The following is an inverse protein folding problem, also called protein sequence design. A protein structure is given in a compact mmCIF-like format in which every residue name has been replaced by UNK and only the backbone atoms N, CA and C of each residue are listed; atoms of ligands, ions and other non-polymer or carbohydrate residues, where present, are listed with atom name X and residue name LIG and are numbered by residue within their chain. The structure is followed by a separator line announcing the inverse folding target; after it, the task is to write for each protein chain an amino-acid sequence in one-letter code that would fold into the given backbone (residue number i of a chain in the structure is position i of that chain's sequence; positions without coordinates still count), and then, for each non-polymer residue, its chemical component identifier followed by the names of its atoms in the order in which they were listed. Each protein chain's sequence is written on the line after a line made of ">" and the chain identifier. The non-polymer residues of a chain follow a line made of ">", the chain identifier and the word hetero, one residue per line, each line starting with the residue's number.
data_IF_356496731904
#
_entry.id   IF_356496731904
#
_cell.length_a   1.000
_cell.length_b   1.000
_cell.length_c   1.000
_cell.angle_alpha   90.00
_cell.angle_beta   90.00
_cell.angle_gamma   90.00
#
_symmetry.space_group_name_H-M   'P 1'
#
loop_
_entity.id
_entity.type
_entity.pdbx_description
1 polymer ?
#
# COMPACT_ATOMS: atom_id res chain seq x y z
N UNK A 1 -12.99 -0.55 12.37
CA UNK A 1 -11.99 -1.58 11.15
C UNK A 1 -12.50 -2.13 9.85
N UNK A 2 -11.90 -1.59 8.87
CA UNK A 2 -12.50 -1.95 7.69
C UNK A 2 -11.06 -1.95 6.74
N UNK A 3 -10.90 -2.84 5.86
CA UNK A 3 -9.52 -2.93 4.88
C UNK A 3 -10.69 -2.40 3.51
N UNK A 4 -9.69 -1.47 2.78
CA UNK A 4 -10.51 -1.20 2.22
C UNK A 4 -9.02 -0.45 0.93
N UNK A 5 -9.60 -1.02 -0.49
CA UNK A 5 -8.54 -1.34 -1.82
C UNK A 5 -8.80 0.23 -2.28
N UNK A 6 -7.76 1.15 -2.36
CA UNK A 6 -7.45 1.92 -2.93
C UNK A 6 -7.13 2.15 -4.38
N UNK A 7 -8.26 3.01 -5.42
CA UNK A 7 -8.10 2.86 -6.84
C UNK A 7 -7.29 4.50 -6.92
N UNK A 8 -7.39 5.53 -6.76
CA UNK A 8 -6.99 6.65 -6.95
C UNK A 8 -6.26 6.91 -5.79
N UNK A 9 -5.25 8.25 -6.24
CA UNK A 9 -5.10 8.97 -5.13
C UNK A 9 -3.95 8.27 -4.29
N UNK A 10 -3.04 7.32 -5.28
CA UNK A 10 -2.52 6.58 -4.09
C UNK A 10 -1.71 6.97 -3.24
N UNK A 11 -0.76 8.15 -3.68
CA UNK A 11 0.10 9.10 -3.23
C UNK A 11 0.03 9.84 -1.49
N UNK A 12 -1.52 9.54 -1.15
CA UNK A 12 -2.41 10.36 -0.40
C UNK A 12 -1.36 9.35 0.77
N UNK A 13 -1.32 8.18 0.79
CA UNK A 13 -0.77 7.15 1.98
C UNK A 13 0.42 7.03 1.90
N UNK A 14 1.15 7.84 1.10
CA UNK A 14 2.87 7.99 0.90
C UNK A 14 3.57 8.04 2.92
N UNK A 15 2.93 9.30 3.37
CA UNK A 15 3.60 9.29 4.77
C UNK A 15 3.14 7.80 5.53
N UNK A 16 2.52 7.12 5.39
CA UNK A 16 2.40 5.97 6.19
C UNK A 16 3.16 4.60 5.14
N UNK A 17 3.60 4.62 3.88
CA UNK A 17 4.09 3.91 3.43
C UNK A 17 5.20 3.92 3.52
N UNK A 18 6.03 5.02 3.37
CA UNK A 18 8.10 5.66 3.93
C UNK A 18 8.26 5.00 5.56
N UNK A 19 7.02 4.90 6.46
CA UNK A 19 7.33 4.23 7.77
C UNK A 19 8.07 2.79 7.53
N UNK A 20 7.49 1.97 6.26
CA UNK A 20 7.84 0.39 6.48
C UNK A 20 8.95 0.87 5.13
N UNK A 21 9.01 1.53 4.64
CA UNK A 21 10.34 1.68 3.39
C UNK A 21 10.58 2.99 3.55
N UNK A 22 11.64 3.44 3.66
CA UNK A 22 11.98 5.05 3.19
C UNK A 22 12.41 5.27 1.51
N UNK A 23 12.80 4.30 0.87
CA UNK A 23 12.46 4.63 -1.02
C UNK A 23 11.21 5.21 -1.23
N UNK A 24 11.22 6.28 -1.46
CA UNK A 24 10.22 6.51 -2.12
C UNK A 24 9.85 6.15 -3.41
N UNK A 25 10.80 6.05 -4.40
CA UNK A 25 10.98 5.25 -6.03
C UNK A 25 10.78 4.33 -5.57
N UNK A 26 10.97 3.19 -4.78
CA UNK A 26 10.81 1.75 -4.55
C UNK A 26 9.16 1.66 -4.30
N UNK A 27 8.44 2.55 -3.17
CA UNK A 27 7.15 2.85 -3.29
C UNK A 27 6.24 3.05 -4.09
N UNK A 28 6.83 4.02 -5.02
CA UNK A 28 6.21 4.71 -6.14
C UNK A 28 5.76 3.69 -7.54
N UNK A 29 6.72 2.53 -7.83
CA UNK A 29 6.58 1.39 -8.31
C UNK A 29 5.71 0.09 -8.10
N UNK A 30 5.96 -0.06 -6.50
CA UNK A 30 4.73 -0.65 -5.79
C UNK A 30 3.31 0.10 -5.73
N UNK A 31 2.87 0.71 -5.46
CA UNK A 31 1.71 1.70 -6.09
C UNK A 31 1.52 1.65 -7.71
N UNK A 32 2.13 1.65 -8.62
CA UNK A 32 2.15 1.79 -10.00
C UNK A 32 1.85 0.29 -10.51
N UNK A 33 2.33 -0.75 -10.03
CA UNK A 33 1.90 -2.13 -10.27
C UNK A 33 1.28 -3.08 -9.65
N UNK A 34 1.13 -2.45 -8.32
CA UNK A 34 0.23 -2.71 -7.22
C UNK A 34 -0.47 -2.56 -6.59
N UNK A 35 -1.40 -3.36 -5.94
CA UNK A 35 -2.87 -2.64 -5.16
C UNK A 35 -2.40 -2.34 -3.63
N UNK A 36 -3.21 -1.08 -3.51
CA UNK A 36 -2.98 -0.43 -2.30
C UNK A 36 -4.06 -0.71 -1.37
N UNK A 37 -3.85 -1.24 -0.35
CA UNK A 37 -5.04 -1.32 0.76
C UNK A 37 -4.81 -0.64 1.98
N UNK A 38 -5.57 -0.32 2.45
CA UNK A 38 -5.94 0.81 3.82
C UNK A 38 -6.68 0.44 4.90
N UNK A 39 -5.85 0.04 6.04
CA UNK A 39 -7.02 -0.17 6.96
C UNK A 39 -7.46 1.22 8.16
N UNK A 40 -8.54 1.24 8.12
CA UNK A 40 -9.23 2.47 8.95
C UNK A 40 -10.26 1.48 10.15
N UNK A 41 -9.62 2.43 11.13
CA UNK A 41 -10.32 2.09 12.73
C UNK A 41 -10.92 3.39 12.69
N UNK A 42 -12.59 3.78 13.19
CA UNK A 42 -12.74 4.74 13.60
C UNK A 42 -13.08 5.89 12.61
N UNK A 43 -12.60 5.70 10.86
CA UNK A 43 -12.68 6.48 9.89
C UNK A 43 -11.16 6.98 9.96
N UNK A 44 -10.26 6.81 10.62
CA UNK A 44 -8.82 7.18 10.61
C UNK A 44 -8.14 6.04 10.17
N UNK A 45 -7.25 6.03 8.88
CA UNK A 45 -6.32 5.76 8.47
C UNK A 45 -4.93 4.93 9.24
N UNK A 46 -4.73 3.70 9.91
CA UNK A 46 -4.07 3.28 10.66
C UNK A 46 -2.79 2.29 9.89
N UNK A 47 -3.29 1.61 8.93
CA UNK A 47 -2.22 1.02 8.04
C UNK A 47 -2.65 1.29 6.31
N UNK A 48 -1.57 0.90 5.89
CA UNK A 48 -1.40 0.78 4.71
C UNK A 48 -0.53 -0.12 4.08
N UNK A 49 -0.80 -1.39 2.78
CA UNK A 49 0.04 -1.96 2.57
C UNK A 49 0.06 -2.33 0.99
N UNK A 50 0.29 -2.56 0.36
CA UNK A 50 0.75 -3.12 -1.16
C UNK A 50 1.05 -4.35 -1.43
N UNK A 51 0.14 -5.08 -2.05
CA UNK A 51 0.08 -6.45 -2.38
C UNK A 51 0.80 -6.11 -4.29
N UNK A 52 1.69 -6.24 -4.38
CA UNK A 52 2.63 -6.47 -5.39
C UNK A 52 2.62 -7.98 -6.54
N UNK A 53 2.17 -8.17 -7.77
CA UNK A 53 2.17 -8.95 -8.02
C UNK A 53 3.38 -9.97 -8.47
N UNK A 54 3.54 -11.16 -8.10
CA UNK A 54 4.77 -11.95 -8.58
C UNK A 54 4.31 -12.50 -9.83
N UNK A 55 5.99 -13.12 -10.76
CA UNK A 55 5.57 -13.50 -12.11
C UNK A 55 4.76 -14.45 -12.20
N UNK A 56 5.16 -15.25 -10.78
CA UNK A 56 3.94 -16.50 -10.93
C UNK A 56 2.98 -16.10 -10.39
N UNK A 57 1.69 -17.19 -9.71
CA UNK A 57 0.35 -17.28 -9.14
C UNK A 57 0.65 -16.16 -7.82
N UNK A 58 1.68 -16.27 -7.13
CA UNK A 58 1.58 -15.18 -5.89
C UNK A 58 1.71 -13.99 -6.15
N UNK A 59 1.34 -13.41 -4.78
CA UNK A 59 1.86 -11.83 -4.37
C UNK A 59 2.94 -11.38 -3.38
N UNK A 60 3.54 -10.43 -3.42
CA UNK A 60 4.31 -9.91 -2.14
C UNK A 60 3.56 -8.71 -1.24
N UNK A 61 3.67 -9.23 -0.31
CA UNK A 61 2.57 -7.68 0.72
C UNK A 61 4.13 -7.05 1.16
N UNK A 62 4.19 -5.67 0.62
CA UNK A 62 4.90 -5.09 0.57
C UNK A 62 4.19 -3.80 1.26
N UNK A 63 4.99 -3.29 2.37
CA UNK A 63 4.75 -2.13 3.19
C UNK A 63 3.36 -2.70 4.27
N UNK A 64 4.17 -2.80 5.77
CA UNK A 64 3.63 -3.13 6.56
C UNK A 64 3.24 -2.60 8.14
#
# INVERSE_FOLDING_TARGET
>A
MKLERIEENKKDYMGLLLLADPCEEAIERYLYDGDLYVYRDGGTVVAAAVLYPLEDEGCELKNI
#
